data_IF_172427927091
#
_entry.id   IF_172427927091
#
_cell.length_a   1.000
_cell.length_b   1.000
_cell.length_c   1.000
_cell.angle_alpha   90.00
_cell.angle_beta   90.00
_cell.angle_gamma   90.00
#
_symmetry.space_group_name_H-M   'P 1'
#
loop_
_entity.id
_entity.type
_entity.pdbx_description
1 polymer ?
#
# COMPACT_ATOMS: atom_id res chain seq x y z
N UNK A 1 -17.61 -17.74 -12.99
CA UNK A 1 -16.56 -17.95 -11.85
C UNK A 1 -15.37 -16.99 -12.11
N UNK A 2 -14.84 -17.15 -13.37
CA UNK A 2 -13.55 -15.89 -13.73
C UNK A 2 -13.79 -14.77 -13.45
N UNK A 3 -14.96 -13.89 -13.70
CA UNK A 3 -15.81 -12.65 -13.67
C UNK A 3 -15.91 -12.06 -12.39
N UNK A 4 -16.27 -12.92 -11.33
CA UNK A 4 -16.24 -12.92 -9.98
C UNK A 4 -15.07 -12.71 -9.12
N UNK A 5 -13.43 -13.81 -9.32
CA UNK A 5 -12.48 -13.56 -9.00
C UNK A 5 -12.01 -12.55 -9.58
N UNK A 6 -12.14 -11.97 -10.72
CA UNK A 6 -12.05 -10.94 -11.22
C UNK A 6 -11.85 -9.84 -10.77
N UNK A 7 -13.79 -9.54 -10.19
CA UNK A 7 -14.19 -8.35 -9.54
C UNK A 7 -13.56 -8.09 -8.15
N UNK A 8 -13.63 -9.05 -7.46
CA UNK A 8 -13.00 -9.20 -6.36
C UNK A 8 -11.78 -8.87 -6.18
N UNK A 9 -10.78 -9.36 -7.13
CA UNK A 9 -8.89 -8.68 -7.69
C UNK A 9 -9.39 -6.97 -7.17
N UNK A 10 -9.95 -6.41 -8.50
CA UNK A 10 -10.06 -5.12 -8.46
C UNK A 10 -10.64 -3.92 -7.60
N UNK A 11 -11.61 -5.02 -6.74
CA UNK A 11 -12.20 -3.95 -5.62
C UNK A 11 -11.26 -4.44 -3.85
N UNK A 12 -11.07 -5.53 -4.16
CA UNK A 12 -9.65 -5.79 -3.33
C UNK A 12 -8.79 -4.33 -2.96
N UNK A 13 -8.08 -4.22 -4.20
CA UNK A 13 -6.50 -3.48 -3.85
C UNK A 13 -7.24 -2.04 -4.70
N UNK A 14 -8.47 -1.78 -5.22
CA UNK A 14 -9.07 -0.27 -4.96
C UNK A 14 -9.22 0.33 -3.68
N UNK A 15 -9.48 -0.82 -2.57
CA UNK A 15 -9.99 -0.38 -1.02
C UNK A 15 -8.25 -0.17 -0.80
N UNK A 16 -7.46 -1.02 -0.76
CA UNK A 16 -5.84 -1.25 -0.29
C UNK A 16 -5.54 0.28 -0.65
N UNK A 17 -5.82 0.60 -2.33
CA UNK A 17 -4.98 1.86 -2.71
C UNK A 17 -5.45 3.06 -1.97
N UNK A 18 -6.92 3.17 -1.31
CA UNK A 18 -7.43 4.47 -1.43
C UNK A 18 -7.13 4.24 0.19
N UNK A 19 -7.19 3.09 1.20
CA UNK A 19 -6.55 3.18 2.55
C UNK A 19 -4.83 3.43 2.67
N UNK A 20 -4.40 3.39 1.77
CA UNK A 20 -3.19 3.49 1.94
C UNK A 20 -3.10 5.21 1.51
N UNK A 21 -3.37 5.40 0.73
CA UNK A 21 -3.18 6.93 0.38
C UNK A 21 -4.17 7.52 1.18
N UNK A 22 -4.77 7.30 1.90
CA UNK A 22 -5.41 8.11 2.99
C UNK A 22 -4.87 7.96 4.09
N UNK A 23 -4.37 6.94 4.45
CA UNK A 23 -3.31 6.80 5.99
C UNK A 23 -1.97 7.56 5.92
N UNK A 24 -1.37 7.68 4.42
CA UNK A 24 -0.41 8.75 4.13
C UNK A 24 -0.95 9.92 4.48
N UNK A 25 -1.82 10.25 3.75
CA UNK A 25 -2.45 11.83 3.73
C UNK A 25 -2.69 12.03 5.45
N UNK A 26 -3.02 11.13 6.23
CA UNK A 26 -3.26 11.47 7.23
C UNK A 26 -2.04 11.68 8.28
N UNK A 27 -0.86 11.05 8.42
CA UNK A 27 0.60 10.62 8.74
C UNK A 27 1.61 11.70 8.25
N UNK A 28 1.13 12.26 6.64
CA UNK A 28 2.38 13.44 6.58
C UNK A 28 1.52 14.52 6.99
N UNK A 29 0.22 14.84 7.13
CA UNK A 29 -0.86 16.45 7.43
C UNK A 29 -0.28 16.31 9.06
N UNK A 30 -0.34 15.09 9.80
CA UNK A 30 0.22 14.89 10.76
C UNK A 30 1.75 15.46 11.38
N UNK A 31 2.56 15.23 10.88
CA UNK A 31 3.86 15.46 10.27
C UNK A 31 3.50 17.16 10.39
N UNK A 32 3.10 17.68 9.36
CA UNK A 32 3.40 19.09 9.28
C UNK A 32 2.03 19.74 10.26
N UNK A 33 1.68 19.50 11.27
CA UNK A 33 1.00 20.10 12.15
C UNK A 33 1.57 20.26 13.60
N UNK A 34 2.25 18.72 13.84
CA UNK A 34 2.93 18.67 14.78
C UNK A 34 3.94 18.82 14.87
N UNK A 35 5.05 19.64 15.90
CA UNK A 35 6.36 19.14 15.47
C UNK A 35 7.23 17.99 17.03
N UNK A 36 6.13 17.79 17.27
CA UNK A 36 6.09 16.53 17.72
C UNK A 36 5.77 14.87 17.37
N UNK A 37 4.70 15.60 16.37
CA UNK A 37 4.34 14.33 16.13
C UNK A 37 5.30 14.15 14.71
N UNK A 38 6.17 15.09 14.24
CA UNK A 38 7.13 14.90 13.29
C UNK A 38 8.25 13.77 13.55
N UNK A 39 8.95 14.38 15.22
CA UNK A 39 10.10 13.44 15.80
C UNK A 39 9.04 12.15 16.23
N UNK A 40 7.86 11.63 16.56
CA UNK A 40 7.84 10.30 16.65
C UNK A 40 7.61 9.97 14.96
N UNK A 41 7.30 10.50 14.39
CA UNK A 41 7.11 9.60 12.85
C UNK A 41 8.62 9.56 12.17
N UNK A 42 9.59 10.26 12.23
CA UNK A 42 10.69 9.57 11.69
C UNK A 42 11.38 9.30 12.80
N UNK A 43 11.30 9.05 13.98
CA UNK A 43 11.65 7.89 15.08
C UNK A 43 11.19 6.77 14.41
N UNK A 44 10.21 6.31 14.12
CA UNK A 44 9.32 5.33 13.71
C UNK A 44 10.05 4.90 12.04
N UNK A 45 9.81 5.69 11.34
CA UNK A 45 10.48 5.51 10.33
C UNK A 45 12.41 5.14 10.09
N UNK A 46 12.97 5.50 10.91
CA UNK A 46 14.34 5.13 11.34
C UNK A 46 14.26 3.78 11.57
N UNK A 47 13.97 3.79 12.76
CA UNK A 47 13.80 2.50 13.43
C UNK A 47 12.90 1.00 12.38
N UNK A 48 12.20 1.35 11.88
CA UNK A 48 11.75 0.14 10.69
C UNK A 48 12.90 0.70 9.83
N UNK A 49 13.30 1.36 8.86
CA UNK A 49 14.45 1.47 8.21
C UNK A 49 15.77 0.31 8.78
N UNK A 50 16.23 0.65 9.65
CA UNK A 50 16.84 -0.36 10.58
C UNK A 50 16.51 -1.48 10.58
N UNK A 51 15.27 -1.65 10.80
CA UNK A 51 14.61 -3.26 10.96
C UNK A 51 15.34 -3.83 9.41
N UNK A 52 14.67 -3.48 8.19
CA UNK A 52 14.60 -3.76 7.11
C UNK A 52 15.67 -4.01 6.69
N UNK A 53 16.95 -3.16 6.68
CA UNK A 53 18.21 -3.39 6.59
C UNK A 53 18.58 -4.06 7.03
N UNK A 54 18.62 -4.57 8.20
CA UNK A 54 19.21 -5.85 9.07
C UNK A 54 18.35 -6.95 8.21
N UNK A 55 17.28 -7.18 8.04
CA UNK A 55 16.43 -8.08 7.61
C UNK A 55 17.08 -8.69 6.10
N UNK A 56 17.47 -7.32 5.04
CA UNK A 56 17.88 -7.38 4.10
C UNK A 56 19.20 -8.20 4.05
N UNK A 57 20.55 -7.98 4.66
CA UNK A 57 21.24 -8.82 4.90
C UNK A 57 21.65 -9.71 5.86
N UNK A 58 20.88 -9.96 6.29
CA UNK A 58 20.92 -11.63 7.48
C UNK A 58 20.17 -12.53 7.15
N UNK A 59 18.91 -12.24 6.55
CA UNK A 59 17.66 -13.12 6.64
C UNK A 59 17.50 -13.48 5.60
N UNK A 60 18.34 -13.14 4.00
CA UNK A 60 17.58 -13.14 2.79
C UNK A 60 18.80 -13.57 1.70
N UNK A 61 18.05 -14.99 1.18
CA UNK A 61 18.95 -14.84 -0.12
C UNK A 61 18.42 -15.03 -1.53
N UNK A 62 17.57 -14.20 -1.51
CA UNK A 62 16.81 -13.46 -2.73
C UNK A 62 17.13 -12.36 -3.17
N UNK A 63 17.72 -11.75 -3.78
CA UNK A 63 18.58 -10.86 -4.14
C UNK A 63 17.70 -9.52 -4.37
N UNK A 64 16.10 -10.30 -5.19
CA UNK A 64 15.00 -9.17 -5.59
C UNK A 64 14.67 -8.51 -4.22
N UNK A 65 14.29 -9.99 -3.10
CA UNK A 65 13.64 -9.07 -1.42
C UNK A 65 14.94 -8.35 -0.66
N UNK A 66 16.39 -9.10 -1.16
CA UNK A 66 17.38 -8.48 -0.44
C UNK A 66 17.34 -7.00 -0.80
N UNK A 67 17.24 -6.27 -2.59
CA UNK A 67 17.42 -5.07 -2.78
C UNK A 67 16.18 -4.11 -2.45
N UNK A 68 14.65 -4.98 -2.59
CA UNK A 68 13.23 -3.95 -1.95
C UNK A 68 13.95 -3.50 -0.63
N UNK A 69 14.48 -4.51 0.43
CA UNK A 69 14.76 -3.80 1.89
C UNK A 69 15.40 -3.08 2.03
N UNK A 70 16.43 -3.16 0.90
CA UNK A 70 17.65 -2.04 0.93
C UNK A 70 16.89 -0.44 0.11
N UNK A 71 16.07 -0.79 -0.65
CA UNK A 71 15.63 0.46 -0.53
C UNK A 71 14.93 1.41 0.34
N UNK A 72 13.78 0.01 0.89
CA UNK A 72 12.89 0.76 1.59
C UNK A 72 13.69 1.54 2.97
N UNK A 73 15.16 0.59 3.59
CA UNK A 73 15.87 1.37 4.30
C UNK A 73 16.28 3.10 4.05
N UNK A 74 16.66 3.22 2.74
CA UNK A 74 17.34 4.10 2.18
C UNK A 74 16.32 5.30 2.70
N UNK A 75 15.26 4.76 1.82
CA UNK A 75 13.85 6.18 1.98
C UNK A 75 13.49 6.20 3.42
N UNK A 76 13.08 5.37 3.98
CA UNK A 76 13.15 5.42 5.21
C UNK A 76 13.73 6.03 6.54
N UNK A 77 15.02 5.79 6.42
CA UNK A 77 16.31 7.05 6.78
C UNK A 77 16.21 8.36 6.41
N UNK A 78 16.48 8.26 4.99
CA UNK A 78 16.27 9.79 4.33
C UNK A 78 14.81 10.28 4.77
N UNK A 79 13.94 10.36 4.87
CA UNK A 79 12.71 10.61 5.32
C UNK A 79 12.64 10.73 6.60
N UNK A 80 12.95 9.97 7.42
CA UNK A 80 13.05 9.78 8.79
C UNK A 80 14.00 11.29 9.09
N UNK A 81 15.13 11.43 8.85
CA UNK A 81 15.83 12.41 8.99
C UNK A 81 14.71 13.65 8.53
N UNK A 82 14.77 13.63 7.70
CA UNK A 82 14.11 15.09 7.08
C UNK A 82 12.91 15.10 7.87
N UNK A 83 12.15 14.10 8.59
CA UNK A 83 10.97 14.65 9.44
C UNK A 83 11.32 14.84 10.60
N UNK A 84 12.61 14.55 11.29
CA UNK A 84 12.92 15.37 12.73
C UNK A 84 13.55 16.53 11.97
N UNK A 85 14.20 17.11 11.22
CA UNK A 85 15.17 18.20 10.97
C UNK A 85 14.30 18.91 10.32
N UNK A 86 13.39 19.01 9.90
CA UNK A 86 12.51 20.34 9.18
C UNK A 86 11.96 20.89 10.03
N UNK A 87 12.73 22.93 9.88
CA UNK A 87 11.49 23.42 11.26
C UNK A 87 10.58 23.79 11.11
N UNK A 88 9.30 24.00 11.70
CA UNK A 88 7.93 24.48 11.07
C UNK A 88 7.68 25.30 10.84
N UNK A 89 8.84 26.43 10.00
CA UNK A 89 8.42 27.81 9.57
C UNK A 89 8.34 27.16 8.12
N UNK A 90 9.40 26.41 7.77
CA UNK A 90 9.37 25.92 6.50
C UNK A 90 8.05 25.36 6.03
N UNK A 91 6.81 24.63 6.59
CA UNK A 91 5.80 24.40 6.08
C UNK A 91 4.77 25.40 5.21
N UNK A 92 5.14 26.42 6.08
CA UNK A 92 4.28 27.89 5.30
C UNK A 92 5.17 29.09 4.48
N UNK A 93 6.93 28.73 4.73
CA UNK A 93 7.43 30.05 4.12
C UNK A 93 7.93 29.30 2.63
N UNK A 94 8.27 28.14 2.75
CA UNK A 94 9.00 26.98 1.48
C UNK A 94 8.14 27.71 0.31
N UNK A 95 8.38 27.56 -1.34
CA UNK A 95 7.90 27.49 -2.37
C UNK A 95 7.10 25.88 -2.38
N UNK A 96 6.43 25.84 -3.11
CA UNK A 96 5.40 25.00 -3.97
C UNK A 96 6.12 23.34 -3.89
N UNK A 97 7.08 23.38 -5.03
CA UNK A 97 7.85 23.07 -5.10
C UNK A 97 8.71 22.21 -4.29
N UNK A 98 9.56 23.20 -3.15
CA UNK A 98 10.28 22.80 -2.49
C UNK A 98 9.06 21.58 -1.38
N UNK A 99 8.36 22.15 -0.92
CA UNK A 99 7.37 21.33 0.12
C UNK A 99 6.99 20.13 -0.69
N UNK A 100 6.55 20.20 -2.22
CA UNK A 100 6.13 18.50 -2.94
C UNK A 100 7.64 18.13 -2.61
N UNK A 101 8.28 18.24 -2.97
CA UNK A 101 10.02 17.03 -3.07
C UNK A 101 9.88 16.77 -1.01
N UNK A 102 10.02 17.33 -0.72
CA UNK A 102 9.90 16.63 1.03
C UNK A 102 8.64 15.82 1.62
N UNK A 103 7.64 16.61 0.93
CA UNK A 103 6.56 15.64 1.23
C UNK A 103 6.52 14.30 0.21
N UNK A 104 6.57 14.58 -0.64
CA UNK A 104 6.78 12.56 -1.49
C UNK A 104 7.96 12.17 -0.78
N UNK A 105 9.38 12.51 -0.16
CA UNK A 105 10.06 11.61 -0.05
C UNK A 105 9.36 10.98 1.57
N UNK A 106 8.72 11.96 2.46
CA UNK A 106 8.24 11.46 3.45
C UNK A 106 7.11 10.31 3.00
N UNK A 107 6.36 10.54 2.34
CA UNK A 107 5.20 10.06 1.96
C UNK A 107 5.44 8.61 1.19
N UNK A 108 6.30 8.74 0.29
CA UNK A 108 7.07 7.68 -0.22
C UNK A 108 7.74 6.26 0.61
N UNK A 109 8.46 7.20 1.77
CA UNK A 109 8.52 6.62 2.89
C UNK A 109 7.71 5.26 3.45
N UNK A 110 6.60 6.20 4.31
CA UNK A 110 5.43 5.96 4.88
C UNK A 110 4.84 4.87 3.82
N UNK A 111 4.65 5.20 2.59
CA UNK A 111 3.78 4.31 1.85
C UNK A 111 4.54 3.13 1.33
N UNK A 112 5.61 3.04 1.24
CA UNK A 112 6.69 1.78 0.94
C UNK A 112 6.21 0.91 2.24
N UNK A 113 6.80 1.15 3.62
CA UNK A 113 6.70 0.60 4.67
C UNK A 113 4.54 -0.31 5.02
N UNK A 114 3.70 1.13 4.71
CA UNK A 114 2.14 0.42 4.64
C UNK A 114 2.48 -0.94 3.73
N UNK A 115 2.78 -0.68 1.95
CA UNK A 115 3.45 -2.06 1.10
C UNK A 115 3.68 -2.72 1.64
N UNK A 116 4.53 -3.18 2.43
CA UNK A 116 5.02 -4.21 3.06
C UNK A 116 4.17 -5.31 3.34
N UNK A 117 3.13 -4.77 4.95
CA UNK A 117 1.98 -5.29 5.55
C UNK A 117 0.86 -6.27 4.36
N UNK A 118 1.06 -5.62 2.82
CA UNK A 118 -0.48 -5.74 2.40
C UNK A 118 -0.30 -7.06 1.90
N UNK A 119 0.68 -7.66 1.84
CA UNK A 119 0.53 -9.03 1.38
C UNK A 119 0.04 -10.19 2.30
N UNK A 120 -0.10 -9.58 4.18
CA UNK A 120 -0.66 -10.77 4.44
C UNK A 120 -2.17 -10.38 4.38
N UNK A 121 -2.97 -9.61 3.99
CA UNK A 121 -3.92 -9.28 3.56
C UNK A 121 -4.69 -9.93 1.95
N UNK A 122 -4.03 -9.62 1.26
CA UNK A 122 -4.21 -10.24 0.30
C UNK A 122 -3.72 -11.24 0.06
N UNK A 123 -2.82 -12.20 0.69
CA UNK A 123 -2.93 -13.63 0.62
C UNK A 123 -4.19 -14.22 1.20
N UNK A 124 -4.54 -13.55 2.20
CA UNK A 124 -5.93 -14.01 2.68
C UNK A 124 -7.40 -14.08 1.92
N UNK A 125 -7.19 -12.38 1.09
CA UNK A 125 -8.74 -11.92 0.37
C UNK A 125 -8.43 -12.77 -1.24
N UNK A 126 -6.93 -12.40 -1.40
CA UNK A 126 -6.77 -12.89 -2.99
C UNK A 126 -6.04 -14.46 -3.45
N UNK A 127 -6.20 -15.08 -2.24
CA UNK A 127 -5.30 -16.31 -2.28
C UNK A 127 -5.34 -17.20 -4.02
N UNK A 128 -6.35 -17.51 -4.15
CA UNK A 128 -6.95 -18.16 -5.55
C UNK A 128 -6.63 -17.50 -6.80
N UNK A 129 -6.51 -15.98 -7.13
CA UNK A 129 -5.63 -15.30 -8.17
C UNK A 129 -4.14 -15.29 -8.38
N UNK A 130 -3.73 -14.80 -6.71
CA UNK A 130 -2.07 -14.72 -6.67
C UNK A 130 -1.20 -15.86 -7.11
N UNK A 131 -2.01 -17.37 -6.37
CA UNK A 131 -2.21 -19.08 -6.73
C UNK A 131 -2.23 -18.69 -8.63
N UNK A 132 -3.15 -18.67 -8.93
CA UNK A 132 -3.13 -19.08 -10.57
C UNK A 132 -2.50 -17.88 -11.46
N UNK A 133 -1.20 -17.07 -10.61
CA UNK A 133 -0.84 -16.45 -11.36
C UNK A 133 0.63 -16.50 -11.31
N UNK A 134 0.95 -17.82 -10.17
CA UNK A 134 2.59 -17.98 -9.91
C UNK A 134 3.04 -16.62 -9.29
N UNK A 135 2.12 -15.50 -8.46
CA UNK A 135 2.95 -14.09 -7.82
C UNK A 135 3.35 -14.85 -6.64
N UNK A 136 4.70 -14.26 -6.30
CA UNK A 136 5.97 -14.29 -5.21
C UNK A 136 5.15 -13.03 -4.33
N UNK A 137 5.53 -13.64 -3.31
CA UNK A 137 5.21 -12.35 -2.02
C UNK A 137 5.99 -11.45 -2.48
N UNK A 138 7.52 -11.46 -2.81
CA UNK A 138 8.20 -10.47 -2.89
C UNK A 138 8.34 -10.14 -4.59
N UNK A 139 7.50 -10.00 -5.76
CA UNK A 139 7.13 -9.68 -6.90
C UNK A 139 5.54 -8.81 -6.35
N UNK A 140 4.96 -9.50 -5.30
CA UNK A 140 3.54 -8.31 -5.62
C UNK A 140 4.25 -7.15 -4.46
N UNK A 141 5.28 -7.33 -3.20
CA UNK A 141 5.53 -6.53 -2.62
C UNK A 141 6.03 -5.57 -3.78
N UNK A 142 6.99 -5.51 -4.49
CA UNK A 142 7.56 -4.59 -5.49
C UNK A 142 6.11 -4.28 -6.09
N UNK A 143 5.39 -4.59 -6.59
CA UNK A 143 4.15 -3.52 -7.44
C UNK A 143 3.46 -3.03 -6.62
N UNK A 144 3.22 -3.52 -5.37
CA UNK A 144 2.71 -2.44 -4.70
C UNK A 144 3.70 -1.25 -4.25
N UNK A 145 4.88 -1.15 -4.09
CA UNK A 145 6.04 -0.47 -3.62
C UNK A 145 5.68 0.40 -4.69
N UNK A 146 5.99 0.55 -5.96
CA UNK A 146 5.93 1.04 -7.03
C UNK A 146 4.64 1.95 -7.69
N UNK A 147 3.40 0.98 -7.37
CA UNK A 147 2.07 1.83 -7.38
C UNK A 147 1.97 2.80 -5.95
N UNK A 148 2.61 3.00 -4.79
CA UNK A 148 2.55 3.85 -3.64
C UNK A 148 3.59 4.80 -3.92
N UNK A 149 4.25 4.39 -4.64
CA UNK A 149 5.86 5.59 -4.57
C UNK A 149 4.35 6.53 -5.56
N UNK A 150 3.96 6.45 -6.77
CA UNK A 150 3.35 7.09 -7.84
C UNK A 150 2.26 7.91 -6.99
N UNK A 151 1.54 7.32 -6.35
CA UNK A 151 0.39 7.79 -5.40
C UNK A 151 0.94 8.83 -4.50
N UNK A 152 2.23 8.92 -3.54
CA UNK A 152 2.66 9.52 -2.93
C UNK A 152 3.45 10.79 -3.80
N UNK A 153 3.61 10.97 -4.70
CA UNK A 153 4.13 11.45 -5.61
C UNK A 153 2.58 12.48 -5.64
N UNK A 154 1.70 12.46 -6.15
CA UNK A 154 -0.17 12.92 -6.50
C UNK A 154 0.05 13.40 -5.29
N UNK A 155 -0.32 12.58 -4.07
CA UNK A 155 -0.83 13.21 -2.90
C UNK A 155 0.14 14.06 -2.02
N UNK A 156 1.56 14.19 -2.56
CA UNK A 156 2.27 15.53 -2.13
C UNK A 156 2.05 16.40 -2.82
N UNK A 157 1.88 16.15 -4.06
CA UNK A 157 1.53 17.56 -4.93
C UNK A 157 0.36 18.23 -3.99
N UNK A 158 -0.84 17.41 -4.37
CA UNK A 158 -2.09 18.21 -3.65
C UNK A 158 -1.65 18.61 -1.93
N UNK A 159 -0.74 18.44 -1.52
CA UNK A 159 -0.57 18.99 -0.13
C UNK A 159 0.05 20.03 -0.21
N UNK A 160 1.25 20.09 -1.17
CA UNK A 160 2.05 20.97 -1.17
C UNK A 160 1.01 22.44 -1.71
N UNK A 161 0.61 21.86 -2.64
CA UNK A 161 -0.64 23.28 -3.36
C UNK A 161 -1.17 24.02 -2.38
N UNK A 162 -1.16 23.95 -0.71
CA UNK A 162 -1.92 24.60 -0.13
C UNK A 162 -1.21 25.71 0.59
N UNK A 163 -1.49 27.12 0.46
CA UNK A 163 -1.04 28.30 0.90
C UNK A 163 -1.99 28.50 1.84
N UNK A 164 -1.35 28.50 3.15
CA UNK A 164 -2.17 29.11 4.73
C UNK A 164 -1.09 30.01 5.69
N UNK A 165 -1.10 30.83 5.83
CA UNK A 165 -0.25 31.38 7.15
C UNK A 165 -0.85 31.15 8.59
N UNK A 166 -2.07 29.80 8.56
CA UNK A 166 -2.56 28.91 9.51
C UNK A 166 -1.95 27.59 9.26
N UNK A 167 -1.38 26.86 9.89
CA UNK A 167 -1.27 24.77 10.91
C UNK A 167 -2.91 24.78 10.54
N UNK A 168 -3.86 25.13 11.00
CA UNK A 168 -4.62 24.65 10.73
C UNK A 168 -5.38 24.64 9.46
N UNK A 169 -5.40 25.35 8.75
CA UNK A 169 -5.76 25.52 7.34
C UNK A 169 -5.15 24.62 6.33
N UNK A 170 -4.07 24.30 6.74
CA UNK A 170 -2.89 23.65 5.65
C UNK A 170 -3.96 21.99 5.90
N UNK A 171 -4.08 22.04 7.44
CA UNK A 171 -4.74 20.54 7.60
C UNK A 171 -5.93 20.53 6.85
N UNK A 172 -7.01 21.34 7.07
CA UNK A 172 -8.28 21.38 6.32
C UNK A 172 -8.26 21.19 5.01
N UNK A 173 -7.81 22.27 4.45
CA UNK A 173 -7.44 22.55 2.98
C UNK A 173 -6.64 21.28 2.22
N UNK A 174 -5.60 21.23 2.81
CA UNK A 174 -4.90 19.50 2.13
C UNK A 174 -5.32 18.46 2.34
N UNK A 175 -5.58 18.11 3.84
CA UNK A 175 -6.59 17.09 3.71
C UNK A 175 -8.08 16.81 2.73
N UNK A 176 -8.51 17.75 2.35
CA UNK A 176 -9.62 18.34 1.54
C UNK A 176 -9.29 17.35 0.32
N UNK A 177 -8.55 18.22 -0.44
CA UNK A 177 -7.86 18.07 -1.57
C UNK A 177 -6.84 16.64 -1.64
N UNK A 178 -6.72 16.58 -0.35
CA UNK A 178 -6.07 14.55 -0.62
C UNK A 178 -7.31 13.88 -1.13
N UNK A 179 -8.01 13.56 -0.79
CA UNK A 179 -9.62 13.16 -1.48
C UNK A 179 -9.19 12.56 -3.27
N UNK A 180 -8.65 13.97 -4.05
CA UNK A 180 -8.60 13.30 -5.09
C UNK A 180 -7.77 12.63 -5.41
N UNK A 181 -6.30 12.62 -4.84
CA UNK A 181 -5.36 12.04 -4.36
C UNK A 181 -5.82 9.97 -3.61
N UNK A 182 -6.60 10.27 -3.09
CA UNK A 182 -7.14 8.84 -2.79
C UNK A 182 -8.16 8.05 -3.87
N UNK A 183 -8.76 9.14 -4.59
CA UNK A 183 -9.81 8.33 -5.85
C UNK A 183 -8.86 8.04 -7.05
N UNK A 184 -7.57 8.98 -7.17
CA UNK A 184 -6.39 8.41 -8.14
C UNK A 184 -5.34 7.11 -7.61
N UNK A 185 -5.53 7.02 -6.28
CA UNK A 185 -4.91 6.03 -5.83
C UNK A 185 -5.70 4.31 -5.71
N UNK A 186 -7.02 4.65 -5.40
CA UNK A 186 -7.85 3.63 -5.97
C UNK A 186 -8.29 3.12 -7.62
N UNK A 187 -8.25 4.03 -8.42
CA UNK A 187 -8.21 3.82 -9.76
C UNK A 187 -6.57 3.16 -10.10
N UNK A 188 -5.79 3.72 -9.61
CA UNK A 188 -4.41 2.78 -10.14
C UNK A 188 -4.33 1.44 -9.48
N UNK A 189 -4.61 1.35 -8.12
CA UNK A 189 -5.08 0.05 -7.75
C UNK A 189 -6.00 -1.31 -8.21
N UNK A 190 -7.06 -0.58 -8.90
CA UNK A 190 -7.62 -1.34 -9.55
C UNK A 190 -7.23 -1.97 -10.63
N UNK A 191 -6.66 -1.26 -11.12
CA UNK A 191 -5.85 -1.49 -12.57
C UNK A 191 -4.81 -2.25 -12.31
N UNK A 192 -4.35 -2.35 -11.40
CA UNK A 192 -3.24 -3.70 -11.02
C UNK A 192 -4.59 -4.85 -10.51
N UNK A 193 -5.15 -4.61 -9.98
CA UNK A 193 -6.08 -6.09 -9.02
C UNK A 193 -7.06 -6.39 -10.94
N UNK A 194 -7.17 -5.52 -11.86
CA UNK A 194 -7.47 -6.04 -13.34
C UNK A 194 -6.45 -6.92 -13.82
N UNK A 195 -4.83 -6.37 -13.85
CA UNK A 195 -4.01 -7.02 -14.35
C UNK A 195 -3.40 -8.76 -14.22
N UNK A 196 -3.72 -8.07 -12.11
CA UNK A 196 -3.72 -9.54 -11.85
C UNK A 196 -4.89 -10.69 -12.06
N UNK A 197 -5.88 -10.19 -11.95
CA UNK A 197 -7.46 -11.01 -12.45
C UNK A 197 -7.60 -11.60 -13.60
N UNK A 198 -6.98 -10.70 -14.12
CA UNK A 198 -7.13 -11.09 -16.25
C UNK A 198 -7.12 -12.44 -16.44
N UNK A 199 -7.21 -13.65 -17.15
CA UNK A 199 -7.08 -14.64 -17.63
C UNK A 199 -6.54 -15.54 -16.09
N UNK A 200 -7.65 -15.52 -15.23
CA UNK A 200 -7.29 -16.16 -14.32
C UNK A 200 -7.87 -17.27 -14.46
N UNK A 201 -7.64 -18.57 -14.69
CA UNK A 201 -8.53 -20.04 -14.79
C UNK A 201 -8.39 -20.37 -13.20
N UNK A 202 -9.55 -20.33 -12.60
CA UNK A 202 -9.57 -20.79 -11.04
C UNK A 202 -9.63 -22.15 -11.80
N UNK A 203 -8.74 -22.46 -11.00
CA UNK A 203 -8.36 -24.42 -10.54
C UNK A 203 -9.49 -25.18 -10.38
N UNK A 204 -10.52 -25.34 -11.04
CA UNK A 204 -11.46 -26.43 -10.82
C UNK A 204 -11.42 -27.59 -9.86
N UNK A 205 -9.84 -28.52 -9.69
CA UNK A 205 -9.75 -29.41 -9.03
C UNK A 205 -9.74 -29.10 -7.48
N UNK A 206 -10.04 -27.92 -6.88
CA UNK A 206 -10.47 -27.61 -5.68
C UNK A 206 -11.48 -27.60 -5.23
N UNK A 207 -13.06 -28.25 -5.95
CA UNK A 207 -14.11 -27.89 -5.34
C UNK A 207 -14.52 -29.78 -5.04
N UNK A 208 -14.41 -29.81 -3.85
CA UNK A 208 -15.09 -31.31 -3.09
C UNK A 208 -16.15 -31.41 -3.98
N UNK A 209 -17.05 -31.74 -4.64
CA UNK A 209 -18.33 -31.99 -5.11
C UNK A 209 -18.47 -33.35 -3.68
N UNK A 210 -18.93 -32.63 -2.79
CA UNK A 210 -19.75 -33.50 -1.80
C UNK A 210 -20.72 -34.45 -2.96
N UNK A 211 -20.89 -35.78 -2.83
CA UNK A 211 -21.15 -36.70 -4.14
C UNK A 211 -22.50 -36.35 -3.01
N UNK A 212 -23.57 -36.32 -3.57
CA UNK A 212 -24.79 -36.07 -2.77
C UNK A 212 -25.00 -37.72 -2.22
N UNK A 213 -25.41 -37.74 -1.16
CA UNK A 213 -25.96 -39.41 -1.14
C UNK A 213 -26.71 -39.81 -1.70
N UNK A 214 -26.24 -41.02 -2.66
CA UNK A 214 -27.22 -41.76 -3.44
C UNK A 214 -28.25 -42.58 -2.09
N UNK A 215 -29.77 -41.95 -2.08
CA UNK A 215 -30.83 -42.64 -1.31
C UNK A 215 -30.80 -43.97 -1.56
N UNK A 216 -30.69 -44.48 -0.63
CA UNK A 216 -30.36 -46.50 -1.07
C UNK A 216 -31.84 -46.29 -1.36
N UNK A 217 -32.51 -46.48 -2.74
CA UNK A 217 -33.50 -47.30 -2.73
C UNK A 217 -33.17 -48.55 -2.54
N UNK A 218 -34.12 -48.94 -1.67
CA UNK A 218 -34.93 -49.95 -1.20
C UNK A 218 -35.50 -50.87 -2.34
N UNK A 219 -34.43 -52.21 -2.94
CA UNK A 219 -35.12 -52.67 -4.13
C UNK A 219 -35.39 -54.10 -3.28
N UNK A 220 -37.09 -53.59 -2.65
CA UNK A 220 -37.74 -54.95 -1.98
C UNK A 220 -37.81 -56.09 -3.94
N UNK A 221 -37.12 -56.71 -3.49
CA UNK A 221 -37.32 -58.19 -4.61
C UNK A 221 -38.59 -58.28 -4.05
N UNK A 222 -39.70 -58.29 -4.63
CA UNK A 222 -41.06 -59.28 -4.14
C UNK A 222 -40.31 -60.51 -5.16
N UNK A 223 -40.31 -61.48 -4.75
CA UNK A 223 -40.26 -63.08 -5.27
C UNK A 223 -40.28 -63.82 -3.45
#
# INVERSE_FOLDING_TARGET
>A
MAFVSYLKSILVLAVLGLLTDFLVSIIVTLFIVSKVAAWIIGGVLIALAVLFVFLGFFRNEDSKKRWLYIWLGIFGVVGGIIAIAIPTSYHKTASVLNRMSIYSIIAIAISNFIAQFWHFLTVFLLKDVLESKQITTTDEALVYTVVNMLCALVTSLFLSMTESTKLSDVWANGFSLSIIGWVIAAVLFAFVGFLFGRNVEVLASKYESTVAPIAEGGYTNME
#
